data_IF_191948463067
#
_entry.id   IF_191948463067
#
_cell.length_a   1.000
_cell.length_b   1.000
_cell.length_c   1.000
_cell.angle_alpha   90.00
_cell.angle_beta   90.00
_cell.angle_gamma   90.00
#
_symmetry.space_group_name_H-M   'P 1'
#
loop_
_entity.id
_entity.type
_entity.pdbx_description
1 polymer ?
#
# COMPACT_ATOMS: atom_id res chain seq x y z
N UNK A 1 -5.55 19.26 9.93
CA UNK A 1 -5.25 17.84 8.18
C UNK A 1 -4.35 16.99 9.09
N UNK A 2 -4.72 15.92 9.31
CA UNK A 2 -4.11 14.65 9.54
C UNK A 2 -2.80 14.61 8.53
N UNK A 3 -1.50 14.55 8.94
CA UNK A 3 -0.48 13.98 8.39
C UNK A 3 -0.66 12.72 8.13
N UNK A 4 -1.13 11.43 8.64
CA UNK A 4 -1.19 9.97 8.04
C UNK A 4 -2.33 10.30 6.94
N UNK A 5 -3.70 11.22 6.53
CA UNK A 5 -4.50 11.49 5.68
C UNK A 5 -3.27 11.71 4.67
N UNK A 6 -3.10 12.75 4.69
CA UNK A 6 -1.53 13.10 3.70
C UNK A 6 -1.17 12.09 2.90
N UNK A 7 -0.45 11.74 3.63
CA UNK A 7 0.19 10.20 2.92
C UNK A 7 -0.33 9.36 2.80
N UNK A 8 -1.46 8.78 3.45
CA UNK A 8 -2.06 7.80 2.42
C UNK A 8 -2.69 8.78 1.09
N UNK A 9 -3.24 9.55 0.96
CA UNK A 9 -3.68 10.44 -0.43
C UNK A 9 -2.66 10.42 -1.70
N UNK A 10 -1.53 10.66 -0.81
CA UNK A 10 0.08 10.87 -1.97
C UNK A 10 0.26 9.69 -2.67
N UNK A 11 0.51 8.79 -1.61
CA UNK A 11 0.61 6.92 -1.78
C UNK A 11 -0.77 6.54 -3.17
N UNK A 12 -1.81 7.00 -2.87
CA UNK A 12 -3.11 6.74 -3.89
C UNK A 12 -2.83 7.19 -4.93
N UNK A 13 -2.48 9.00 -5.21
CA UNK A 13 -2.62 9.59 -6.07
C UNK A 13 -1.22 8.84 -6.90
N UNK A 14 0.02 8.78 -6.31
CA UNK A 14 0.89 8.32 -6.94
C UNK A 14 1.06 6.91 -7.42
N UNK A 15 0.19 6.21 -6.99
CA UNK A 15 0.12 4.55 -7.77
C UNK A 15 -1.16 4.76 -8.73
N UNK A 16 -2.27 5.82 -8.77
CA UNK A 16 -3.13 6.11 -9.82
C UNK A 16 -2.07 6.82 -10.91
N UNK A 17 -1.28 7.68 -10.51
CA UNK A 17 -0.11 8.21 -11.98
C UNK A 17 0.42 7.32 -12.46
N UNK A 18 1.22 6.33 -11.83
CA UNK A 18 2.13 5.47 -12.38
C UNK A 18 1.59 4.47 -13.56
N UNK A 19 2.35 4.45 -14.76
CA UNK A 19 1.31 3.92 -15.69
C UNK A 19 1.43 2.89 -15.67
N UNK A 20 2.50 1.26 -15.24
CA UNK A 20 2.85 0.34 -14.66
C UNK A 20 1.27 0.12 -13.78
N UNK A 21 1.02 0.30 -12.77
CA UNK A 21 0.16 0.45 -12.16
C UNK A 21 -1.33 0.30 -12.68
N UNK A 22 -0.77 1.67 -13.52
CA UNK A 22 -2.45 2.17 -14.19
C UNK A 22 -2.95 0.54 -15.08
N UNK A 23 -1.70 0.38 -15.87
CA UNK A 23 -2.11 -0.79 -16.56
C UNK A 23 -2.52 -2.54 -15.87
N UNK A 24 -2.43 -2.37 -15.28
CA UNK A 24 -3.09 -3.44 -14.06
C UNK A 24 -4.47 -2.91 -13.53
N UNK A 25 -4.38 -2.29 -12.99
CA UNK A 25 -6.02 -1.82 -11.90
C UNK A 25 -6.50 -0.69 -12.59
N UNK A 26 -6.29 -0.35 -13.32
CA UNK A 26 -6.63 0.73 -14.07
C UNK A 26 -7.01 2.08 -12.85
N UNK A 27 -8.19 2.87 -12.46
CA UNK A 27 -8.49 3.13 -11.25
C UNK A 27 -8.87 2.96 -10.22
N UNK A 28 -8.59 1.24 -9.98
CA UNK A 28 -9.15 0.69 -9.02
C UNK A 28 -8.66 0.79 -7.95
N UNK A 29 -7.60 2.07 -6.76
CA UNK A 29 -7.01 1.88 -6.26
C UNK A 29 -7.90 2.74 -5.17
N UNK A 30 -8.33 1.90 -3.63
CA UNK A 30 -9.09 2.74 -2.89
C UNK A 30 -8.38 2.52 -1.75
N UNK A 31 -8.94 3.78 -0.71
CA UNK A 31 -8.23 3.25 0.91
C UNK A 31 -9.45 3.15 2.00
N UNK A 32 -8.59 1.65 2.60
CA UNK A 32 -9.55 1.11 3.16
C UNK A 32 -9.84 -0.53 2.46
N UNK A 33 -10.94 -0.95 3.10
CA UNK A 33 -11.21 -2.60 2.67
C UNK A 33 -12.73 -2.95 2.82
N UNK A 34 -13.40 -1.22 2.76
CA UNK A 34 -14.71 -1.71 3.09
C UNK A 34 -15.49 -2.49 1.74
N UNK A 35 -15.04 -2.73 0.55
CA UNK A 35 -15.99 -3.00 -0.52
C UNK A 35 -14.88 -4.33 -0.97
N UNK A 36 -14.09 -5.09 -0.16
CA UNK A 36 -12.82 -5.85 -0.85
C UNK A 36 -13.81 -7.27 -1.52
N UNK A 37 -15.06 -7.79 -1.13
CA UNK A 37 -15.42 -8.63 -1.32
C UNK A 37 -16.27 -8.69 -3.40
N UNK A 38 -15.71 -7.91 -3.90
CA UNK A 38 -16.29 -7.63 -5.02
C UNK A 38 -15.24 -8.01 -6.38
N UNK A 39 -15.46 -9.50 -6.14
CA UNK A 39 -14.17 -10.33 -7.38
C UNK A 39 -14.22 -9.52 -8.76
N UNK A 40 -15.67 -8.62 -9.29
CA UNK A 40 -15.51 -8.45 -10.65
C UNK A 40 -14.89 -7.10 -11.09
N UNK A 41 -14.76 -6.34 -9.69
CA UNK A 41 -13.92 -5.07 -9.78
C UNK A 41 -12.38 -5.61 -9.97
N UNK A 42 -11.83 -6.62 -9.75
CA UNK A 42 -10.44 -7.05 -9.16
C UNK A 42 -9.83 -7.06 -11.00
N UNK A 43 -8.68 -7.11 -11.63
CA UNK A 43 -7.66 -6.40 -9.92
C UNK A 43 -7.68 -5.23 -9.32
N UNK A 44 -7.44 -5.00 -8.44
CA UNK A 44 -7.64 -3.70 -7.37
C UNK A 44 -6.84 -3.50 -6.22
N UNK A 45 -6.50 -2.45 -5.32
CA UNK A 45 -5.38 -2.26 -5.04
C UNK A 45 -6.06 -1.46 -3.91
N UNK A 46 -6.03 -1.92 -2.39
CA UNK A 46 -6.48 -1.74 -0.98
C UNK A 46 -5.17 -0.98 -0.63
N UNK A 47 -5.03 0.06 -0.09
CA UNK A 47 -4.26 0.70 0.77
C UNK A 47 -5.09 1.20 2.34
N UNK A 48 -4.32 -0.04 3.07
CA UNK A 48 -4.44 -0.41 4.69
C UNK A 48 -3.70 0.00 5.82
N UNK A 49 -4.35 1.12 6.33
CA UNK A 49 -3.61 1.34 7.31
C UNK A 49 -3.41 0.18 8.52
N UNK A 50 -2.25 0.02 9.28
CA UNK A 50 -2.07 -0.97 10.24
C UNK A 50 -2.09 -1.14 11.54
N UNK A 51 -1.06 0.12 11.59
CA UNK A 51 -0.48 0.61 13.07
C UNK A 51 0.10 2.12 12.65
N UNK A 52 0.15 2.88 14.07
CA UNK A 52 0.79 3.92 13.75
C UNK A 52 1.86 4.38 15.50
N UNK A 53 2.40 4.17 15.47
CA UNK A 53 3.73 3.99 16.56
C UNK A 53 4.61 5.19 17.12
N UNK A 54 4.53 5.46 18.12
CA UNK A 54 5.02 6.97 18.58
C UNK A 54 6.81 6.19 18.93
N UNK A 55 7.77 6.57 18.06
CA UNK A 55 9.25 6.38 18.32
C UNK A 55 9.29 7.04 19.58
N UNK A 56 10.47 6.10 20.30
CA UNK A 56 10.98 6.80 21.58
C UNK A 56 12.15 7.57 22.19
N UNK A 57 12.27 8.35 20.65
CA UNK A 57 13.09 9.25 20.48
C UNK A 57 12.16 10.62 19.82
N UNK A 58 12.24 11.51 21.52
CA UNK A 58 11.74 12.60 21.34
C UNK A 58 12.35 13.75 21.45
N UNK A 59 12.52 14.76 20.60
CA UNK A 59 13.00 15.93 20.54
C UNK A 59 12.79 16.42 21.25
N UNK A 60 13.23 16.93 22.13
CA UNK A 60 12.70 17.28 23.39
C UNK A 60 12.97 18.99 23.33
N UNK A 61 13.92 19.54 21.60
CA UNK A 61 14.15 20.67 22.29
C UNK A 61 12.93 21.59 21.14
N UNK A 62 12.16 20.93 20.23
CA UNK A 62 11.72 21.00 19.18
C UNK A 62 10.07 20.64 19.57
N UNK A 63 9.38 19.59 20.43
CA UNK A 63 8.33 19.23 20.64
C UNK A 63 8.05 18.36 19.42
N UNK A 64 9.39 17.99 18.50
CA UNK A 64 8.95 16.79 17.50
C UNK A 64 8.73 15.47 18.13
N UNK A 65 7.81 14.68 17.62
CA UNK A 65 8.08 13.08 17.52
C UNK A 65 8.20 12.82 16.23
N UNK A 66 8.85 12.03 16.46
CA UNK A 66 9.28 10.61 15.24
C UNK A 66 7.76 10.02 15.55
N UNK A 67 7.31 9.19 14.29
CA UNK A 67 6.28 8.33 14.40
C UNK A 67 6.15 7.34 12.92
N UNK A 68 6.17 6.30 13.47
CA UNK A 68 6.54 4.76 12.31
C UNK A 68 4.83 4.31 12.28
N UNK A 69 4.61 4.52 10.99
CA UNK A 69 3.50 4.57 10.35
C UNK A 69 3.63 3.25 9.77
N UNK A 70 2.57 1.87 9.77
CA UNK A 70 2.74 0.42 9.19
C UNK A 70 0.91 0.75 7.80
N UNK A 71 1.60 0.41 6.66
CA UNK A 71 0.72 0.89 5.56
C UNK A 71 0.91 -0.91 5.18
N UNK A 72 -0.38 -1.32 4.86
CA UNK A 72 -0.38 -2.51 3.62
C UNK A 72 -0.99 -1.84 2.68
N UNK A 73 -0.26 -2.52 1.46
CA UNK A 73 -0.67 -1.93 0.20
C UNK A 73 -1.46 -3.12 -0.45
N UNK A 74 -2.37 -3.60 -0.71
CA UNK A 74 -2.65 -4.89 -1.01
C UNK A 74 -2.99 -5.09 -2.26
N UNK A 75 -2.42 -6.01 -3.14
CA UNK A 75 -3.20 -6.11 -4.51
C UNK A 75 -4.00 -7.71 -4.11
N UNK A 76 -4.89 -7.28 -4.73
CA UNK A 76 -6.33 -8.48 -5.33
C UNK A 76 -6.57 -8.85 -6.51
N UNK A 77 -6.14 -9.97 -7.28
CA UNK A 77 -6.00 -10.46 -8.14
C UNK A 77 -6.77 -12.20 -8.29
N UNK A 78 -7.65 -11.91 -9.46
CA UNK A 78 -8.03 -13.05 -10.13
C UNK A 78 -7.49 -13.60 -11.38
N UNK A 79 -7.18 -15.07 -11.48
CA UNK A 79 -6.15 -15.58 -12.44
C UNK A 79 -6.55 -15.45 -13.73
N UNK A 80 -6.21 -14.91 -14.84
CA UNK A 80 -6.73 -14.77 -15.82
C UNK A 80 -7.05 -16.12 -17.13
N UNK A 81 -6.50 -16.77 -16.19
CA UNK A 81 -6.66 -18.66 -17.05
C UNK A 81 -6.01 -19.84 -15.69
N UNK A 82 -5.96 -20.56 -16.57
CA UNK A 82 -4.91 -21.73 -15.69
C UNK A 82 -3.54 -21.96 -16.16
N UNK A 83 -2.90 -21.34 -17.40
CA UNK A 83 -2.17 -21.57 -17.39
C UNK A 83 -1.13 -20.39 -16.74
N UNK A 84 -0.83 -19.53 -16.18
CA UNK A 84 -0.12 -19.00 -15.28
C UNK A 84 -0.56 -19.16 -13.77
N UNK A 85 0.28 -19.23 -12.57
CA UNK A 85 0.78 -19.83 -11.13
C UNK A 85 -0.47 -18.11 -10.71
N UNK A 86 -0.67 -17.91 -9.97
CA UNK A 86 -1.62 -16.86 -9.01
C UNK A 86 -0.66 -15.88 -8.64
N UNK A 87 0.68 -16.63 -8.33
CA UNK A 87 1.90 -16.36 -7.60
C UNK A 87 2.47 -15.41 -8.79
N UNK A 88 2.43 -15.82 -9.88
CA UNK A 88 3.43 -14.35 -10.96
C UNK A 88 2.62 -13.94 -10.76
N UNK A 89 1.30 -13.71 -10.95
CA UNK A 89 0.13 -12.07 -11.09
C UNK A 89 -0.10 -11.22 -9.90
N UNK A 90 0.55 -12.26 -8.53
CA UNK A 90 1.14 -11.50 -7.13
C UNK A 90 2.24 -10.13 -7.14
N UNK A 91 3.16 -11.51 -8.01
CA UNK A 91 4.42 -10.61 -7.93
C UNK A 91 4.69 -9.28 -8.93
N UNK A 92 4.13 -9.61 -10.12
CA UNK A 92 3.91 -8.73 -11.04
C UNK A 92 3.24 -7.14 -10.04
N UNK A 93 2.21 -7.40 -9.72
CA UNK A 93 1.47 -6.14 -8.99
C UNK A 93 1.97 -5.69 -7.55
N UNK A 94 2.84 -6.54 -6.63
CA UNK A 94 3.74 -5.98 -5.64
C UNK A 94 4.68 -5.45 -6.41
N UNK A 95 5.56 -5.71 -7.37
CA UNK A 95 6.73 -5.55 -8.37
C UNK A 95 6.30 -3.77 -8.49
N UNK A 96 5.15 -3.74 -9.30
CA UNK A 96 4.90 -2.01 -9.86
C UNK A 96 4.60 -1.54 -8.43
N UNK A 97 3.58 -2.14 -7.25
CA UNK A 97 3.84 -1.16 -6.23
C UNK A 97 4.66 -0.59 -5.82
N UNK A 98 5.65 -1.73 -5.32
CA UNK A 98 7.16 -1.23 -4.61
C UNK A 98 7.62 -0.34 -5.49
N UNK A 99 7.75 -0.52 -6.63
CA UNK A 99 8.53 0.51 -7.46
C UNK A 99 7.85 2.19 -7.68
N UNK A 100 6.63 2.08 -7.79
CA UNK A 100 5.95 3.42 -7.45
C UNK A 100 6.27 3.82 -6.66
N UNK A 101 6.06 3.08 -5.12
CA UNK A 101 5.56 4.07 -3.62
C UNK A 101 6.60 4.53 -3.35
N UNK A 102 8.16 3.17 -3.86
CA UNK A 102 9.64 4.09 -3.11
C UNK A 102 10.20 4.77 -4.66
N UNK A 103 9.72 4.97 -5.54
CA UNK A 103 9.95 6.10 -5.97
C UNK A 103 10.29 8.10 -5.77
N UNK A 104 9.48 7.97 -5.21
CA UNK A 104 9.43 9.11 -3.74
C UNK A 104 9.26 8.42 -2.43
N UNK A 105 10.62 8.71 -1.60
CA UNK A 105 10.04 8.19 -0.20
C UNK A 105 9.88 9.18 0.52
N UNK A 106 9.77 10.41 0.20
CA UNK A 106 8.88 11.18 0.88
C UNK A 106 7.76 11.82 1.23
N UNK A 107 7.47 10.85 -0.64
CA UNK A 107 5.53 10.87 -0.33
C UNK A 107 5.34 11.92 -0.36
N UNK A 108 5.84 13.05 -1.25
CA UNK A 108 5.95 14.34 -1.75
C UNK A 108 6.02 15.26 -0.34
N UNK A 109 7.02 14.69 0.16
CA UNK A 109 7.40 15.73 0.79
C UNK A 109 7.01 15.58 2.46
N UNK A 110 5.36 15.04 2.64
CA UNK A 110 5.18 14.62 4.04
C UNK A 110 4.93 13.46 4.77
N UNK A 111 6.31 12.64 4.91
CA UNK A 111 6.90 12.31 5.46
C UNK A 111 8.55 12.05 5.57
N UNK A 112 9.16 11.62 6.44
CA UNK A 112 10.81 12.21 6.07
C UNK A 112 11.47 10.40 5.50
N UNK A 113 10.65 9.16 5.27
CA UNK A 113 11.10 8.06 5.10
C UNK A 113 9.79 7.18 4.58
N UNK A 114 10.13 6.58 3.51
CA UNK A 114 9.18 5.19 3.43
C UNK A 114 10.16 3.47 3.14
N UNK A 115 9.74 2.75 3.94
CA UNK A 115 10.53 1.25 3.95
C UNK A 115 9.53 0.43 3.87
N UNK A 116 10.43 -0.51 2.08
CA UNK A 116 9.55 -1.49 2.32
C UNK A 116 10.14 -2.61 3.46
N UNK A 117 8.97 -3.55 3.91
CA UNK A 117 9.42 -4.18 4.99
C UNK A 117 8.70 -5.51 5.06
N UNK A 118 7.94 -5.64 4.03
CA UNK A 118 7.95 -7.18 3.45
C UNK A 118 6.49 -7.35 2.42
N UNK A 119 6.75 -8.65 1.88
CA UNK A 119 5.88 -8.58 1.20
C UNK A 119 5.23 -10.41 1.46
N UNK A 120 3.49 -10.33 1.62
CA UNK A 120 2.83 -11.59 2.06
C UNK A 120 1.76 -12.06 1.24
N UNK A 121 1.86 -13.79 0.51
CA UNK A 121 1.44 -14.18 0.06
C UNK A 121 -0.17 -14.48 0.32
N UNK A 122 -1.20 -14.63 0.09
CA UNK A 122 -2.47 -15.41 0.24
C UNK A 122 -3.10 -15.37 -0.88
N UNK A 123 -3.70 -17.24 -0.86
CA UNK A 123 -4.11 -17.77 -1.86
C UNK A 123 -5.36 -18.27 -1.27
N UNK A 124 -6.48 -18.17 -1.96
CA UNK A 124 -7.73 -18.50 -1.81
C UNK A 124 -8.31 -19.32 -2.83
N UNK A 125 -9.66 -20.06 -2.43
CA UNK A 125 -10.68 -21.09 -3.85
C UNK A 125 -11.66 -20.14 -3.16
N UNK A 126 -12.09 -20.20 -3.94
CA UNK A 126 -14.14 -19.30 -3.83
C UNK A 126 -14.70 -20.66 -4.85
N UNK A 127 -16.49 -20.34 -4.79
CA UNK A 127 -16.51 -20.76 -5.82
C UNK A 127 -16.71 -20.59 -7.42
N UNK A 128 -16.39 -19.33 -7.51
CA UNK A 128 -16.05 -19.39 -8.48
C UNK A 128 -14.46 -18.77 -9.02
N UNK A 129 -13.90 -19.51 -8.33
CA UNK A 129 -12.20 -19.84 -8.92
C UNK A 129 -11.30 -19.57 -7.96
N UNK A 130 -10.51 -19.37 -7.97
CA UNK A 130 -9.15 -19.05 -7.01
C UNK A 130 -8.68 -17.44 -7.02
N UNK A 131 -8.59 -16.97 -5.79
CA UNK A 131 -7.61 -15.52 -6.12
C UNK A 131 -6.64 -15.51 -5.43
N UNK A 132 -5.99 -14.66 -5.45
CA UNK A 132 -4.27 -14.11 -4.76
C UNK A 132 -4.62 -12.63 -4.04
N UNK A 133 -4.06 -12.59 -3.38
CA UNK A 133 -3.94 -11.06 -2.72
C UNK A 133 -2.35 -10.97 -2.10
N UNK A 134 -1.31 -10.17 -2.92
CA UNK A 134 -0.27 -9.85 -2.49
C UNK A 134 0.07 -8.37 -1.45
N UNK A 135 0.20 -8.94 -0.09
CA UNK A 135 0.08 -7.62 0.95
C UNK A 135 1.50 -6.84 0.50
N UNK A 136 1.63 -5.85 0.22
CA UNK A 136 3.04 -5.38 0.17
C UNK A 136 3.26 -4.34 1.23
N UNK A 137 3.67 -4.57 2.59
CA UNK A 137 4.07 -3.54 3.63
C UNK A 137 5.25 -2.92 3.91
N UNK A 138 4.53 -1.32 3.85
CA UNK A 138 5.73 -0.10 4.56
C UNK A 138 5.73 0.21 5.86
N UNK A 139 6.58 0.83 6.11
CA UNK A 139 6.89 1.60 6.97
C UNK A 139 6.99 2.95 6.91
N UNK A 140 6.22 3.86 7.13
CA UNK A 140 6.46 5.40 6.53
C UNK A 140 6.67 6.22 8.09
N UNK A 141 8.13 6.42 8.25
CA UNK A 141 8.48 7.29 9.19
C UNK A 141 8.20 9.02 8.82
N UNK A 142 7.18 9.96 9.49
CA UNK A 142 7.34 11.04 9.49
C UNK A 142 7.28 11.65 11.49
N UNK A 143 7.66 12.73 10.70
CA UNK A 143 7.78 13.85 12.67
C UNK A 143 6.07 14.71 12.81
N UNK A 144 5.99 14.57 13.73
CA UNK A 144 4.23 15.27 14.10
C UNK A 144 4.63 16.64 15.61
N UNK A 145 4.37 17.73 15.48
CA UNK A 145 4.60 18.68 16.03
C UNK A 145 3.65 18.46 17.61
N UNK A 146 4.03 18.84 18.34
CA UNK A 146 2.93 18.57 19.78
C UNK A 146 2.28 19.99 19.89
N UNK A 147 0.85 19.94 20.10
CA UNK A 147 0.84 21.81 19.76
C UNK A 147 0.74 22.07 21.51
#
# INVERSE_FOLDING_TARGET
MSIRKTIRDNIKATLLADATVAALVGTDVVIGQDNVTESASWPAIYIVPVRDETDTHTLSVSRQQMRSMTLTIEYWVKPAGDATPVEDDIDTGADAIANATLADTTQGGSCADTLLTSLDYMIEGREDGRYGVGRVSFTVKYFTQES
#
